data_IF_152236321062
#
_entry.id   IF_152236321062
#
_cell.length_a   1.000
_cell.length_b   1.000
_cell.length_c   1.000
_cell.angle_alpha   90.00
_cell.angle_beta   90.00
_cell.angle_gamma   90.00
#
_symmetry.space_group_name_H-M   'P 1'
#
loop_
_entity.id
_entity.type
_entity.pdbx_description
1 polymer ?
#
# COMPACT_ATOMS: atom_id res chain seq x y z
N UNK A 1 -21.67 17.51 -50.24
CA UNK A 1 -21.23 15.97 -49.44
C UNK A 1 -20.06 16.18 -48.32
N UNK A 2 -20.91 16.46 -47.24
CA UNK A 2 -21.37 15.53 -46.39
C UNK A 2 -20.32 14.60 -45.45
N UNK A 3 -20.23 15.55 -44.11
CA UNK A 3 -20.01 14.68 -43.10
C UNK A 3 -18.83 13.52 -42.81
N UNK A 4 -17.67 13.97 -42.20
CA UNK A 4 -16.78 13.40 -42.28
C UNK A 4 -17.03 13.40 -40.33
N UNK A 5 -17.39 11.56 -40.18
CA UNK A 5 -17.38 11.58 -38.32
C UNK A 5 -16.47 11.71 -37.24
N UNK A 6 -16.81 12.36 -36.49
CA UNK A 6 -17.51 12.14 -35.04
C UNK A 6 -16.21 11.38 -34.05
N UNK A 7 -16.18 11.54 -32.90
CA UNK A 7 -15.77 10.84 -31.81
C UNK A 7 -14.34 11.14 -31.32
N UNK A 8 -13.60 12.34 -30.83
CA UNK A 8 -12.71 12.02 -30.27
C UNK A 8 -12.87 11.97 -29.03
N UNK A 9 -13.10 11.34 -28.01
CA UNK A 9 -14.08 10.63 -26.73
C UNK A 9 -12.28 11.16 -25.95
N UNK A 10 -12.92 12.33 -25.35
CA UNK A 10 -11.97 12.17 -23.86
C UNK A 10 -12.98 11.42 -22.86
N UNK A 11 -12.18 10.53 -22.12
CA UNK A 11 -12.04 11.04 -20.82
C UNK A 11 -11.02 10.32 -20.13
N UNK A 12 -10.62 11.23 -19.26
CA UNK A 12 -10.24 10.49 -17.73
C UNK A 12 -9.08 9.76 -17.74
N UNK A 13 -8.18 10.43 -16.59
CA UNK A 13 -7.60 10.31 -15.71
C UNK A 13 -5.90 9.33 -15.93
N UNK A 14 -4.81 10.00 -15.83
CA UNK A 14 -3.72 10.30 -15.40
C UNK A 14 -2.90 11.45 -15.19
N UNK A 15 -3.76 12.14 -13.77
CA UNK A 15 -3.63 12.57 -12.76
C UNK A 15 -3.18 11.79 -11.09
N UNK A 16 -1.90 10.59 -11.54
CA UNK A 16 -1.70 10.11 -10.23
C UNK A 16 0.21 9.88 -10.35
N UNK A 17 1.12 10.79 -10.82
CA UNK A 17 2.12 11.24 -10.52
C UNK A 17 2.34 12.24 -9.87
N UNK A 18 1.69 12.30 -9.06
CA UNK A 18 1.78 13.09 -7.27
C UNK A 18 3.10 12.42 -7.11
N UNK A 19 3.72 13.26 -7.19
CA UNK A 19 5.81 12.98 -7.21
C UNK A 19 4.97 12.34 -5.62
N UNK A 20 6.39 10.99 -5.31
CA UNK A 20 6.99 10.89 -3.98
C UNK A 20 7.60 11.72 -3.32
N UNK A 21 7.09 12.87 -3.46
CA UNK A 21 7.73 14.07 -2.54
C UNK A 21 7.68 14.03 -1.02
N UNK A 22 8.72 12.69 -0.81
CA UNK A 22 9.39 12.68 0.40
C UNK A 22 9.63 14.04 0.72
N UNK A 23 8.59 14.83 1.58
CA UNK A 23 9.31 15.65 2.14
C UNK A 23 8.40 15.46 3.86
N UNK A 24 9.69 14.81 4.25
CA UNK A 24 9.11 14.51 6.10
C UNK A 24 10.81 15.89 6.38
N UNK A 25 9.42 16.30 7.56
CA UNK A 25 10.55 17.14 8.41
C UNK A 25 11.33 16.57 9.44
N UNK A 26 12.24 17.16 9.83
CA UNK A 26 12.88 16.13 11.08
C UNK A 26 12.14 15.98 11.93
N UNK A 27 11.40 15.25 12.30
CA UNK A 27 10.69 14.53 14.09
C UNK A 27 10.87 13.10 13.60
N UNK A 28 11.67 12.24 14.44
CA UNK A 28 12.20 10.71 14.34
C UNK A 28 10.95 10.16 14.22
N UNK A 29 10.06 10.56 14.41
CA UNK A 29 8.30 9.79 14.76
C UNK A 29 7.51 10.03 13.41
N UNK A 30 7.91 10.61 12.16
CA UNK A 30 7.14 11.38 11.23
C UNK A 30 7.37 9.75 10.59
N UNK A 31 8.68 9.72 10.23
CA UNK A 31 9.02 8.60 9.12
C UNK A 31 8.47 7.19 9.48
N UNK A 32 7.62 6.97 11.03
CA UNK A 32 7.40 5.68 11.28
C UNK A 32 6.01 5.74 11.12
N UNK A 33 5.45 6.97 10.89
CA UNK A 33 3.60 7.66 10.87
C UNK A 33 3.66 7.24 8.80
N UNK A 34 4.73 8.23 8.42
CA UNK A 34 4.84 7.86 7.15
C UNK A 34 4.58 6.46 6.63
N UNK A 35 5.51 5.53 7.16
CA UNK A 35 5.98 4.22 6.71
C UNK A 35 4.59 3.55 7.10
N UNK A 36 3.74 3.46 7.90
CA UNK A 36 2.08 3.26 8.77
C UNK A 36 1.51 3.32 7.34
N UNK A 37 1.24 4.90 6.99
CA UNK A 37 0.55 5.18 6.11
C UNK A 37 1.01 4.64 4.82
N UNK A 38 1.78 4.88 4.37
CA UNK A 38 2.20 4.13 2.91
C UNK A 38 1.89 2.57 3.34
N UNK A 39 1.64 1.94 4.13
CA UNK A 39 1.63 0.51 4.34
C UNK A 39 -0.07 -0.22 4.43
N UNK A 40 -0.34 1.00 5.09
CA UNK A 40 -1.97 0.70 5.75
C UNK A 40 -2.42 -0.19 4.27
N UNK A 41 -2.75 0.66 3.18
CA UNK A 41 -3.80 -0.37 2.52
C UNK A 41 -3.17 -1.58 2.20
N UNK A 42 -1.93 -1.93 1.96
CA UNK A 42 -1.39 -3.14 1.55
C UNK A 42 -1.66 -4.14 3.00
N UNK A 43 -2.00 -3.84 4.18
CA UNK A 43 -2.33 -4.64 5.47
C UNK A 43 -3.73 -4.61 5.52
N UNK A 44 -4.44 -3.59 5.04
CA UNK A 44 -6.21 -3.92 4.79
C UNK A 44 -6.53 -4.85 3.69
N UNK A 45 -5.89 -4.58 2.90
CA UNK A 45 -6.09 -5.57 1.78
C UNK A 45 -5.72 -7.04 2.02
N UNK A 46 -4.36 -7.46 3.10
CA UNK A 46 -4.10 -8.48 3.62
C UNK A 46 -5.13 -8.95 4.96
N UNK A 47 -6.05 -8.17 5.22
CA UNK A 47 -7.29 -8.41 6.51
C UNK A 47 -6.86 -8.03 7.73
N UNK A 48 -5.57 -7.50 7.71
CA UNK A 48 -5.23 -6.83 9.12
C UNK A 48 -6.25 -5.36 9.63
N UNK A 49 -6.64 -5.81 10.74
CA UNK A 49 -7.56 -4.58 11.39
C UNK A 49 -7.07 -3.23 11.47
N UNK A 50 -7.51 -1.87 11.44
CA UNK A 50 -7.16 -0.99 11.74
C UNK A 50 -6.43 -0.34 13.20
N UNK A 51 -7.47 -1.25 14.10
CA UNK A 51 -6.62 -1.33 15.69
C UNK A 51 -5.45 -2.08 15.97
N UNK A 52 -5.08 -2.94 14.91
CA UNK A 52 -3.56 -3.51 14.96
C UNK A 52 -2.49 -2.67 14.18
N UNK A 53 -2.95 -2.27 13.02
CA UNK A 53 -1.97 -1.22 12.13
C UNK A 53 -1.49 -0.27 12.67
N UNK A 54 -2.75 0.52 13.33
CA UNK A 54 -2.01 1.63 14.42
C UNK A 54 -0.96 0.95 15.56
N UNK A 55 -1.07 0.45 16.29
CA UNK A 55 -0.33 -0.63 17.15
C UNK A 55 0.82 -1.15 17.03
N UNK A 56 0.85 -1.69 15.46
CA UNK A 56 2.20 -2.31 14.84
C UNK A 56 3.50 -1.07 15.57
N UNK A 57 4.23 -2.00 15.72
CA UNK A 57 6.08 -1.89 15.97
C UNK A 57 6.84 -0.98 14.47
N UNK A 58 7.08 -0.40 14.40
CA UNK A 58 8.40 -0.11 13.31
C UNK A 58 8.75 -0.83 12.37
N UNK A 59 9.34 -1.98 13.29
CA UNK A 59 10.19 -3.24 12.71
C UNK A 59 9.43 -3.76 11.73
N UNK A 60 7.77 -4.31 12.34
CA UNK A 60 7.08 -4.97 11.72
C UNK A 60 6.37 -4.49 10.69
N UNK A 61 6.18 -3.06 10.75
CA UNK A 61 5.73 -2.00 9.40
C UNK A 61 7.42 -2.02 8.63
N UNK A 62 8.67 -1.94 8.66
CA UNK A 62 9.79 -2.23 7.67
C UNK A 62 9.60 -3.32 7.27
N UNK A 63 9.23 -4.75 7.95
CA UNK A 63 9.02 -5.99 7.18
C UNK A 63 8.05 -6.27 6.20
N UNK A 64 6.38 -5.71 6.77
CA UNK A 64 5.57 -5.39 5.46
C UNK A 64 6.15 -4.60 4.72
N UNK A 65 6.94 -3.36 4.42
CA UNK A 65 7.34 -2.50 3.24
C UNK A 65 8.37 -3.76 2.27
N UNK A 66 9.30 -4.27 3.04
CA UNK A 66 9.85 -5.38 2.68
C UNK A 66 9.01 -6.78 1.54
N UNK A 67 8.52 -7.09 2.02
CA UNK A 67 7.24 -8.24 1.69
C UNK A 67 6.31 -7.40 0.40
N UNK A 68 5.99 -6.07 0.78
CA UNK A 68 5.17 -5.16 -0.72
C UNK A 68 5.89 -4.88 -1.50
N UNK A 69 7.39 -4.53 -1.32
CA UNK A 69 8.42 -4.15 -2.74
C UNK A 69 8.61 -4.91 -3.80
N UNK A 70 8.05 -6.18 -3.26
CA UNK A 70 8.34 -7.71 -4.03
C UNK A 70 7.51 -7.27 -4.94
N UNK A 71 7.56 -7.60 -6.32
CA UNK A 71 6.28 -7.50 -7.51
C UNK A 71 5.93 -8.82 -7.35
N UNK A 72 4.70 -8.70 -7.36
CA UNK A 72 3.55 -10.45 -7.60
C UNK A 72 3.34 -10.18 -9.06
N UNK A 73 3.90 -11.77 -9.50
CA UNK A 73 4.11 -11.60 -10.74
C UNK A 73 2.50 -12.52 -11.50
N UNK A 74 2.28 -13.32 -10.53
CA UNK A 74 0.68 -14.26 -10.69
C UNK A 74 0.35 -14.07 -9.44
N UNK A 75 -1.05 -14.54 -9.46
CA UNK A 75 -2.08 -14.54 -8.35
C UNK A 75 -1.66 -15.47 -7.14
N UNK A 76 -0.96 -16.90 -7.35
CA UNK A 76 -0.25 -17.43 -6.02
C UNK A 76 0.38 -16.66 -5.69
N UNK A 77 1.51 -15.51 -6.05
CA UNK A 77 2.62 -15.19 -5.29
C UNK A 77 1.87 -13.57 -4.81
N UNK A 78 1.07 -13.28 -4.80
CA UNK A 78 -0.36 -11.99 -4.63
C UNK A 78 -0.81 -12.66 -3.63
N UNK A 79 -1.37 -13.95 -3.34
CA UNK A 79 -2.27 -14.32 -1.99
C UNK A 79 -0.71 -14.69 -1.23
N UNK A 80 0.00 -15.35 -1.76
CA UNK A 80 1.65 -15.36 -0.48
C UNK A 80 1.68 -14.20 0.17
N UNK A 81 1.99 -13.46 -0.65
CA UNK A 81 2.59 -12.53 -0.15
C UNK A 81 0.89 -11.06 1.01
N UNK A 82 -0.25 -11.59 0.78
CA UNK A 82 -1.39 -11.07 1.65
C UNK A 82 -0.81 -12.15 2.62
N UNK A 83 -0.43 -13.52 2.45
CA UNK A 83 -0.47 -14.26 4.22
C UNK A 83 0.64 -13.88 4.50
N UNK A 84 1.85 -13.61 4.27
CA UNK A 84 2.96 -13.04 5.42
C UNK A 84 2.86 -11.70 5.67
N UNK A 85 2.29 -11.02 4.96
CA UNK A 85 1.85 -9.83 6.00
C UNK A 85 0.82 -9.48 6.73
N UNK A 86 -0.41 -10.30 6.29
CA UNK A 86 -1.00 -10.59 7.74
C UNK A 86 -0.33 -11.90 9.09
N UNK A 87 0.56 -12.46 8.34
CA UNK A 87 1.52 -13.73 9.63
C UNK A 87 2.19 -12.70 10.55
N UNK A 88 3.00 -11.52 9.34
CA UNK A 88 3.77 -10.72 10.53
C UNK A 88 2.95 -9.45 11.00
N UNK A 89 1.90 -8.90 10.67
CA UNK A 89 0.65 -8.37 11.81
C UNK A 89 0.41 -9.38 12.92
N UNK A 90 -0.21 -10.86 12.62
CA UNK A 90 -0.27 -11.79 13.83
C UNK A 90 0.60 -11.61 14.83
N UNK A 91 1.81 -11.54 14.58
CA UNK A 91 2.95 -12.00 15.42
C UNK A 91 2.79 -10.67 16.35
N UNK A 92 2.37 -9.70 15.84
CA UNK A 92 2.96 -7.90 17.16
C UNK A 92 1.61 -8.10 17.16
N UNK A 93 0.32 -8.34 16.80
CA UNK A 93 -0.92 -8.03 17.41
C UNK A 93 -1.68 -9.40 17.84
N UNK A 94 -1.25 -10.61 17.87
CA UNK A 94 -1.94 -11.64 18.20
C UNK A 94 -2.92 -12.40 16.95
N UNK A 95 -3.83 -12.97 17.41
CA UNK A 95 -4.99 -13.35 16.35
C UNK A 95 -6.03 -12.38 16.59
N UNK A 96 -6.70 -12.48 14.71
CA UNK A 96 -7.66 -11.48 14.52
C UNK A 96 -8.52 -11.52 13.36
#
# INVERSE_FOLDING_TARGET
MLSKPILLILPFTLALLTGCESSSPPGTNAGAEQLRLSMTPAMRDAGVPDSCIQQLPTSTLAQVKGITASSSRTSKDYLQRRQQIRTAAQKACGDF
#
